data_IF_528658309297
#
_entry.id   IF_528658309297
#
_cell.length_a   1.000
_cell.length_b   1.000
_cell.length_c   1.000
_cell.angle_alpha   90.00
_cell.angle_beta   90.00
_cell.angle_gamma   90.00
#
_symmetry.space_group_name_H-M   'P 1'
#
loop_
_entity.id
_entity.type
_entity.pdbx_description
1 polymer ?
#
# COMPACT_ATOMS: atom_id res chain seq x y z
N UNK A 1 31.13 44.20 -20.14
CA UNK A 1 30.00 44.12 -19.08
C UNK A 1 29.70 42.42 -19.44
N UNK A 2 30.07 41.56 -18.42
CA UNK A 2 29.99 40.48 -18.07
C UNK A 2 28.44 39.67 -17.66
N UNK A 3 27.95 39.14 -18.15
CA UNK A 3 26.90 38.63 -17.36
C UNK A 3 26.92 37.65 -16.48
N UNK A 4 26.68 37.40 -15.50
CA UNK A 4 26.61 35.81 -14.99
C UNK A 4 25.68 35.27 -15.34
N UNK A 5 26.37 33.89 -15.68
CA UNK A 5 25.21 32.92 -15.97
C UNK A 5 24.66 32.35 -14.55
N UNK A 6 23.26 32.04 -14.61
CA UNK A 6 22.59 31.47 -13.52
C UNK A 6 22.72 30.61 -13.22
N UNK A 7 23.19 30.00 -12.12
CA UNK A 7 23.57 28.71 -10.97
C UNK A 7 22.18 28.07 -10.76
N UNK A 8 21.19 27.15 -11.77
CA UNK A 8 20.24 26.26 -11.78
C UNK A 8 20.82 25.54 -10.59
N UNK A 9 19.76 25.19 -9.77
CA UNK A 9 20.09 24.30 -8.65
C UNK A 9 20.09 22.47 -9.01
N UNK A 10 21.31 22.38 -8.67
CA UNK A 10 21.41 20.64 -9.34
C UNK A 10 20.76 19.95 -8.34
N UNK A 11 19.93 18.98 -9.50
CA UNK A 11 19.11 18.27 -8.91
C UNK A 11 19.22 17.05 -7.21
N UNK A 12 18.14 16.92 -6.30
CA UNK A 12 18.25 16.75 -4.91
C UNK A 12 19.09 15.24 -5.61
N UNK A 13 20.45 14.71 -5.50
CA UNK A 13 20.32 13.24 -5.47
C UNK A 13 19.95 12.30 -5.18
N UNK A 14 19.20 11.20 -5.33
CA UNK A 14 18.51 10.03 -4.74
C UNK A 14 19.18 9.63 -3.89
N UNK A 15 19.07 9.68 -2.77
CA UNK A 15 20.13 9.34 -1.54
C UNK A 15 19.59 7.70 -1.45
N UNK A 16 20.98 6.95 -0.63
CA UNK A 16 20.65 5.26 -0.86
C UNK A 16 19.55 5.11 -0.57
N UNK A 17 18.58 3.74 -0.99
CA UNK A 17 17.26 3.46 -1.13
C UNK A 17 17.45 3.12 0.23
N UNK A 18 16.32 3.79 0.92
CA UNK A 18 15.61 3.66 2.21
C UNK A 18 15.49 2.48 2.89
N UNK A 19 16.19 2.08 4.38
CA UNK A 19 16.77 0.86 4.92
C UNK A 19 15.37 0.58 5.51
N UNK A 20 14.05 1.67 4.87
CA UNK A 20 12.83 1.51 5.66
C UNK A 20 11.78 0.87 5.13
N UNK A 21 10.92 0.55 5.96
CA UNK A 21 9.37 -0.32 5.27
C UNK A 21 8.62 1.01 4.26
N UNK A 22 8.28 0.65 3.40
CA UNK A 22 7.26 1.38 2.64
C UNK A 22 5.96 1.18 2.84
N UNK A 23 4.46 1.95 3.76
CA UNK A 23 3.58 1.57 3.33
C UNK A 23 2.72 1.91 2.73
N UNK A 24 1.88 1.43 1.71
CA UNK A 24 1.37 2.03 0.73
C UNK A 24 -0.32 1.87 1.54
N UNK A 25 -1.09 3.12 1.46
CA UNK A 25 -2.82 2.56 1.59
C UNK A 25 -3.34 3.03 0.31
N UNK A 26 -4.03 2.18 -0.07
CA UNK A 26 -4.65 2.34 -1.49
C UNK A 26 -6.46 2.58 -1.09
N UNK A 27 -7.29 3.49 -1.80
CA UNK A 27 -8.32 3.72 -1.37
C UNK A 27 -9.11 4.77 -2.13
N UNK A 28 -10.19 5.55 -1.96
CA UNK A 28 -10.51 6.53 -1.57
C UNK A 28 -11.83 7.27 -0.73
N UNK A 29 -10.80 8.39 0.09
CA UNK A 29 -11.20 8.70 1.24
C UNK A 29 -13.38 8.87 1.23
N UNK A 30 -13.47 9.24 -0.06
CA UNK A 30 -15.15 9.64 0.05
C UNK A 30 -16.05 8.50 -0.08
N UNK A 31 -15.21 7.31 -0.32
CA UNK A 31 -16.14 5.91 -0.25
C UNK A 31 -16.26 4.84 0.49
N UNK A 32 -16.46 5.66 1.91
CA UNK A 32 -16.71 4.66 2.64
C UNK A 32 -15.69 3.55 3.09
N UNK A 33 -15.81 2.23 3.11
CA UNK A 33 -14.81 1.30 2.83
C UNK A 33 -13.51 0.92 1.98
N UNK A 34 -13.75 1.93 0.95
CA UNK A 34 -13.02 1.98 0.39
C UNK A 34 -11.78 2.84 1.06
N UNK A 35 -12.03 3.53 2.13
CA UNK A 35 -10.82 4.28 2.65
C UNK A 35 -10.29 3.35 3.59
N UNK A 36 -10.52 2.00 4.04
CA UNK A 36 -10.01 1.09 4.92
C UNK A 36 -8.14 1.08 4.72
N UNK A 37 -8.00 0.90 3.54
CA UNK A 37 -6.46 0.95 3.00
C UNK A 37 -5.57 2.19 3.97
N UNK A 38 -6.47 3.33 3.49
CA UNK A 38 -5.94 4.97 3.72
C UNK A 38 -5.59 4.43 5.62
N UNK A 39 -7.16 4.49 5.78
CA UNK A 39 -7.26 4.62 7.48
C UNK A 39 -6.00 3.63 8.04
N UNK A 40 -6.10 2.65 7.74
CA UNK A 40 -5.26 1.72 8.10
C UNK A 40 -3.49 1.85 8.11
N UNK A 41 -3.27 2.23 6.90
CA UNK A 41 -1.71 2.51 6.48
C UNK A 41 -1.30 4.08 7.24
N UNK A 42 -2.07 5.04 7.77
CA UNK A 42 -1.87 6.02 8.39
C UNK A 42 -1.72 5.66 10.10
N UNK A 43 -2.53 4.93 10.47
CA UNK A 43 -2.66 4.60 11.68
C UNK A 43 -1.29 3.76 11.88
N UNK A 44 -1.31 2.73 11.03
CA UNK A 44 -0.34 2.01 10.93
C UNK A 44 1.17 2.68 11.40
N UNK A 45 1.52 3.70 10.38
CA UNK A 45 2.36 4.44 10.07
C UNK A 45 2.73 5.24 11.55
N UNK A 46 1.88 5.56 11.92
CA UNK A 46 1.66 6.68 13.64
C UNK A 46 1.54 5.59 14.82
N UNK A 47 2.27 4.77 14.73
CA UNK A 47 2.41 3.30 15.37
C UNK A 47 3.49 2.96 15.48
N UNK A 48 4.10 2.95 14.34
CA UNK A 48 5.31 1.93 14.11
C UNK A 48 6.74 3.18 14.67
N UNK A 49 7.66 2.24 15.19
CA UNK A 49 8.90 2.50 16.03
C UNK A 49 10.23 2.82 14.86
N UNK A 50 9.69 2.15 13.90
CA UNK A 50 10.29 1.91 12.49
C UNK A 50 10.69 2.55 11.58
N UNK A 51 11.62 2.87 11.04
CA UNK A 51 11.94 3.98 9.89
C UNK A 51 11.15 3.71 8.90
N UNK A 52 9.18 4.17 9.04
CA UNK A 52 8.13 3.35 8.02
C UNK A 52 8.26 5.02 7.33
N UNK A 53 8.01 4.93 5.93
CA UNK A 53 7.43 5.51 4.68
C UNK A 53 5.85 5.46 4.50
N UNK A 54 4.90 6.46 4.32
CA UNK A 54 3.78 6.75 4.12
C UNK A 54 3.45 7.02 2.94
N UNK A 55 2.32 6.06 1.98
CA UNK A 55 2.26 6.48 0.54
C UNK A 55 0.90 6.42 0.42
N UNK A 56 0.34 7.06 -0.12
CA UNK A 56 -1.61 6.81 -0.06
C UNK A 56 -1.77 6.68 -2.04
N UNK A 57 -2.62 6.27 -2.13
CA UNK A 57 -2.96 5.79 -3.84
C UNK A 57 -4.20 5.49 -4.07
N UNK A 58 -4.71 5.67 -4.72
CA UNK A 58 -5.78 5.34 -5.58
C UNK A 58 -6.10 3.89 -5.99
N UNK A 59 -5.32 3.51 -6.50
CA UNK A 59 -5.29 2.11 -6.88
C UNK A 59 -4.91 2.03 -8.34
N UNK A 60 -4.38 2.91 -8.86
CA UNK A 60 -3.85 3.31 -9.93
C UNK A 60 -2.71 2.31 -10.42
N UNK A 61 -2.81 1.07 -11.42
CA UNK A 61 -1.61 0.79 -11.36
C UNK A 61 -0.31 0.93 -11.56
N UNK A 62 -0.27 1.59 -12.44
CA UNK A 62 1.26 2.23 -13.15
C UNK A 62 1.60 3.50 -12.05
N UNK A 63 0.65 4.05 -10.88
CA UNK A 63 1.77 5.43 -9.52
C UNK A 63 1.67 4.15 -8.72
N UNK A 64 0.95 2.95 -8.94
CA UNK A 64 1.65 1.62 -7.62
C UNK A 64 2.59 1.30 -7.83
N UNK A 65 3.03 0.86 -9.51
CA UNK A 65 4.56 0.33 -9.83
C UNK A 65 5.64 1.37 -9.21
N UNK A 66 5.50 2.70 -9.81
CA UNK A 66 6.14 3.56 -9.51
C UNK A 66 6.56 3.92 -8.28
N UNK A 67 5.34 3.95 -7.30
CA UNK A 67 5.66 3.96 -6.23
C UNK A 67 6.27 3.01 -5.14
N UNK A 68 6.59 1.67 -5.75
CA UNK A 68 7.52 0.56 -4.90
C UNK A 68 8.77 0.52 -5.78
N UNK A 69 9.21 0.96 -6.67
CA UNK A 69 10.18 0.85 -7.51
C UNK A 69 11.46 0.83 -6.88
N UNK A 70 11.94 1.59 -6.16
CA UNK A 70 12.94 1.67 -5.43
C UNK A 70 13.02 1.14 -4.09
N UNK A 71 11.62 0.48 -3.69
CA UNK A 71 11.34 0.05 -1.77
C UNK A 71 11.94 -0.90 -1.97
N UNK A 72 13.16 -1.46 -1.03
CA UNK A 72 13.22 -2.80 -0.37
C UNK A 72 12.06 -3.70 -0.15
N UNK A 73 11.19 -3.42 0.83
CA UNK A 73 10.07 -3.66 1.49
C UNK A 73 9.01 -2.89 1.40
N UNK A 74 7.58 -3.50 0.93
CA UNK A 74 6.21 -2.94 1.13
C UNK A 74 5.66 -3.72 1.42
N UNK A 75 4.68 -2.80 2.25
CA UNK A 75 3.04 -3.12 2.71
C UNK A 75 2.14 -2.52 1.99
N UNK A 76 1.30 -3.12 1.47
CA UNK A 76 0.06 -2.71 0.86
C UNK A 76 -0.97 -2.79 1.19
N UNK A 77 -1.98 -1.85 1.69
CA UNK A 77 -3.38 -2.22 2.23
C UNK A 77 -4.33 -1.61 1.11
N UNK A 78 -5.10 -2.12 1.00
CA UNK A 78 -6.33 -2.13 0.12
C UNK A 78 -8.14 -2.87 1.05
N UNK A 79 -8.87 -2.08 0.50
CA UNK A 79 -10.11 -3.05 1.00
C UNK A 79 -10.90 -3.48 -0.33
N UNK A 80 -11.23 -4.87 -0.22
CA UNK A 80 -11.40 -6.08 -1.37
C UNK A 80 -12.96 -6.07 -1.35
N UNK A 81 -13.57 -7.27 -1.85
CA UNK A 81 -14.96 -7.41 -1.97
C UNK A 81 -14.59 -8.66 -2.28
N UNK A 82 -14.20 -9.88 -1.90
CA UNK A 82 -14.31 -10.93 -1.94
C UNK A 82 -15.75 -12.22 -1.94
N UNK A 83 -16.26 -11.35 -1.63
CA UNK A 83 -17.92 -12.07 -1.04
C UNK A 83 -17.45 -12.64 0.68
N UNK A 84 -16.59 -12.15 1.68
CA UNK A 84 -16.56 -12.36 2.89
C UNK A 84 -17.49 -11.91 3.60
N UNK A 85 -17.52 -12.10 5.33
CA UNK A 85 -18.20 -11.19 6.09
C UNK A 85 -17.00 -10.05 6.08
N UNK A 86 -17.92 -8.96 5.99
CA UNK A 86 -16.82 -7.89 6.71
C UNK A 86 -16.14 -7.76 7.46
N UNK A 87 -14.81 -6.92 7.10
CA UNK A 87 -13.98 -7.08 8.37
C UNK A 87 -12.83 -8.09 8.22
N UNK A 88 -13.11 -9.52 7.40
CA UNK A 88 -12.23 -10.68 6.99
C UNK A 88 -10.87 -9.99 6.73
N UNK A 89 -9.77 -10.03 7.28
CA UNK A 89 -8.52 -10.09 6.60
C UNK A 89 -7.76 -10.80 6.05
N UNK A 90 -7.08 -10.46 5.39
CA UNK A 90 -6.22 -11.20 4.48
C UNK A 90 -4.90 -10.77 4.31
N UNK A 91 -3.60 -11.08 4.55
CA UNK A 91 -2.09 -11.52 3.78
C UNK A 91 -1.51 -11.86 3.10
N UNK A 92 -1.54 -11.83 2.34
CA UNK A 92 -0.83 -12.44 0.91
C UNK A 92 0.90 -11.76 0.74
N UNK A 93 1.86 -12.86 0.59
CA UNK A 93 2.96 -12.68 0.00
C UNK A 93 3.07 -12.30 -1.54
N UNK A 94 2.97 -11.19 -1.62
CA UNK A 94 2.62 -11.17 -3.35
C UNK A 94 4.28 -11.81 -4.68
N UNK A 95 5.05 -11.98 -3.34
CA UNK A 95 6.01 -12.87 -4.53
C UNK A 95 6.02 -14.41 -4.19
N UNK A 96 5.56 -15.16 -3.06
CA UNK A 96 5.47 -16.38 -3.44
C UNK A 96 3.68 -16.78 -3.50
N UNK A 97 2.92 -15.62 -3.61
CA UNK A 97 1.69 -16.12 -3.90
C UNK A 97 0.55 -15.43 -5.20
N UNK A 98 0.13 -15.57 -5.90
CA UNK A 98 -0.94 -14.46 -6.47
C UNK A 98 -1.48 -13.71 -6.16
N UNK A 99 -2.04 -12.81 -6.36
CA UNK A 99 -2.78 -12.40 -5.56
C UNK A 99 -4.90 -11.83 -6.62
N UNK A 100 -5.67 -12.51 -5.80
CA UNK A 100 -6.99 -12.59 -6.70
C UNK A 100 -7.33 -11.70 -7.31
N UNK A 101 -7.52 -11.64 -8.63
CA UNK A 101 -8.00 -10.69 -9.32
C UNK A 101 -10.17 -10.87 -9.21
N UNK A 102 -9.90 -11.00 -8.58
CA UNK A 102 -11.70 -11.14 -8.46
C UNK A 102 -11.84 -10.45 -7.50
N UNK A 103 -10.99 -10.31 -6.40
CA UNK A 103 -11.36 -9.71 -5.05
C UNK A 103 -11.20 -7.61 -5.57
N UNK A 104 -10.39 -7.22 -6.74
CA UNK A 104 -10.38 -6.09 -6.96
C UNK A 104 -11.50 -5.46 -8.47
N UNK A 105 -12.92 -6.49 -8.16
CA UNK A 105 -13.62 -6.10 -9.51
C UNK A 105 -14.65 -5.02 -9.34
N UNK A 106 -14.19 -4.40 -8.18
CA UNK A 106 -14.97 -3.18 -7.94
C UNK A 106 -14.25 -2.01 -7.63
N UNK A 107 -12.92 -1.54 -8.40
CA UNK A 107 -11.90 -1.48 -8.51
C UNK A 107 -12.89 -0.35 -9.59
N UNK A 108 -12.54 1.07 -9.55
CA UNK A 108 -12.71 1.79 -10.57
C UNK A 108 -11.87 2.16 -11.69
N UNK A 109 -10.82 1.64 -11.23
CA UNK A 109 -9.42 1.72 -12.65
C UNK A 109 -9.60 -0.10 -13.39
N UNK A 110 -8.88 0.95 -14.15
CA UNK A 110 -9.33 -0.25 -15.44
C UNK A 110 -7.47 -1.13 -15.41
N UNK A 111 -6.35 -0.44 -14.55
CA UNK A 111 -5.44 -1.38 -14.16
C UNK A 111 -5.61 -1.59 -12.65
N UNK A 112 -5.83 -2.56 -11.74
CA UNK A 112 -5.94 -2.59 -10.88
C UNK A 112 -4.30 -3.31 -9.73
N UNK A 113 -4.90 -2.80 -8.07
CA UNK A 113 -3.56 -3.99 -7.57
C UNK A 113 -3.14 -4.65 -7.94
N UNK A 114 -3.95 -5.54 -8.28
CA UNK A 114 -4.11 -7.28 -8.35
C UNK A 114 -3.17 -7.77 -10.12
N UNK A 115 -3.78 -6.70 -10.98
CA UNK A 115 -2.73 -6.34 -12.32
C UNK A 115 -1.63 -5.80 -12.12
N UNK A 116 -1.37 -4.71 -11.01
CA UNK A 116 -0.27 -3.86 -11.38
C UNK A 116 1.05 -4.99 -10.63
N UNK A 117 0.30 -5.86 -9.48
CA UNK A 117 1.12 -7.09 -9.01
C UNK A 117 1.59 -8.04 -10.13
N UNK A 118 0.93 -8.51 -10.96
CA UNK A 118 0.95 -9.34 -11.69
C UNK A 118 2.28 -8.88 -13.00
N UNK A 119 1.94 -7.80 -13.24
CA UNK A 119 2.70 -7.42 -14.29
C UNK A 119 3.98 -6.70 -13.80
N UNK A 120 4.35 -6.56 -12.52
CA UNK A 120 5.34 -6.31 -12.15
C UNK A 120 6.10 -7.64 -11.72
N UNK A 121 5.68 -8.54 -11.30
CA UNK A 121 5.66 -9.71 -11.88
C UNK A 121 6.58 -10.45 -12.82
N UNK A 122 5.82 -10.20 -13.93
CA UNK A 122 5.98 -10.85 -15.20
C UNK A 122 7.18 -9.78 -15.64
N UNK A 123 7.39 -8.81 -15.36
CA UNK A 123 8.73 -7.76 -15.77
C UNK A 123 9.77 -7.95 -14.47
N UNK A 124 9.21 -8.59 -13.69
CA UNK A 124 10.69 -8.80 -12.86
C UNK A 124 10.91 -7.60 -11.98
N UNK A 125 10.01 -6.53 -11.83
CA UNK A 125 9.96 -5.45 -11.23
C UNK A 125 9.31 -5.44 -9.71
N UNK A 126 9.06 -6.57 -9.06
CA UNK A 126 8.49 -6.58 -8.26
C UNK A 126 9.91 -6.02 -6.88
N UNK A 127 8.87 -5.25 -5.51
CA UNK A 127 9.94 -5.20 -4.50
C UNK A 127 10.84 -6.24 -3.77
N UNK A 128 12.18 -6.47 -3.16
CA UNK A 128 12.37 -7.92 -2.68
C UNK A 128 11.66 -8.43 -1.55
N UNK A 129 10.61 -7.63 -1.10
CA UNK A 129 9.62 -7.90 -0.13
C UNK A 129 8.08 -7.17 -0.21
N UNK A 130 7.06 -7.79 -0.82
CA UNK A 130 5.81 -7.15 -0.82
C UNK A 130 4.66 -7.70 -0.08
N UNK A 131 4.27 -7.46 0.79
CA UNK A 131 3.36 -7.81 1.90
C UNK A 131 1.79 -7.09 1.35
N UNK A 132 0.77 -7.85 1.24
CA UNK A 132 -0.75 -7.12 0.92
C UNK A 132 -1.48 -7.87 1.85
N UNK A 133 -1.66 -6.80 2.42
CA UNK A 133 -2.77 -7.20 3.21
C UNK A 133 -3.87 -6.63 2.33
N UNK A 134 -5.20 -7.19 2.98
CA UNK A 134 -6.93 -6.79 2.55
C UNK A 134 -7.75 -6.95 3.56
N UNK A 135 -8.70 -6.16 3.29
CA UNK A 135 -10.01 -6.32 4.25
C UNK A 135 -11.28 -5.98 3.49
N UNK A 136 -12.14 -6.74 3.79
CA UNK A 136 -13.49 -6.64 3.61
C UNK A 136 -14.15 -6.05 3.55
N UNK A 137 -14.77 -5.17 2.82
CA UNK A 137 -15.59 -3.88 3.01
C UNK A 137 -17.18 -4.57 2.95
N UNK A 138 -17.85 -3.53 3.66
CA UNK A 138 -19.60 -3.90 2.91
C UNK A 138 -19.60 -3.05 2.10
N UNK A 139 -19.33 -1.86 2.35
CA UNK A 139 -20.35 -0.42 1.70
C UNK A 139 -19.22 0.43 0.98
N UNK A 140 -19.04 0.14 -0.33
CA UNK A 140 -18.47 1.50 -1.15
C UNK A 140 -19.00 2.34 -1.82
N UNK A 141 -20.04 2.72 -1.61
CA UNK A 141 -20.94 3.68 -2.23
C UNK A 141 -20.13 5.11 -1.49
N UNK A 142 -20.77 6.06 -2.57
CA UNK A 142 -20.51 7.56 -1.66
C UNK A 142 -20.67 8.00 -0.09
N UNK A 143 -19.85 8.43 0.63
CA UNK A 143 -19.32 8.65 2.00
C UNK A 143 -18.80 8.63 2.57
N UNK A 144 -18.40 9.23 3.30
CA UNK A 144 -17.27 8.85 4.47
C UNK A 144 -17.55 7.80 5.98
N UNK A 145 -16.63 7.41 6.27
CA UNK A 145 -16.78 6.41 7.65
C UNK A 145 -16.88 5.14 7.08
N UNK A 146 -15.99 4.27 7.90
CA UNK A 146 -15.90 3.18 8.08
C UNK A 146 -17.25 2.00 8.28
N UNK A 147 -17.63 1.18 7.45
CA UNK A 147 -18.66 0.09 8.01
C UNK A 147 -17.53 -0.49 9.95
N UNK A 148 -18.72 -0.61 10.83
CA UNK A 148 -18.40 -1.07 12.23
C UNK A 148 -17.31 -2.38 12.12
N UNK A 149 -17.72 -3.69 11.06
CA UNK A 149 -17.27 -4.61 11.04
C UNK A 149 -15.36 -4.07 10.31
N UNK A 150 -15.59 -3.45 9.72
CA UNK A 150 -14.53 -2.71 8.78
C UNK A 150 -13.49 -2.19 9.65
N UNK A 151 -14.12 -0.96 10.74
CA UNK A 151 -13.27 -0.09 11.77
C UNK A 151 -12.88 -1.10 12.91
N UNK A 152 -13.22 -1.84 12.99
CA UNK A 152 -12.51 -3.19 14.02
C UNK A 152 -11.65 -3.39 13.50
N UNK A 153 -12.07 -4.69 12.56
CA UNK A 153 -10.84 -4.87 11.39
C UNK A 153 -9.55 -4.01 10.89
N UNK A 154 -9.34 -2.97 10.90
CA UNK A 154 -8.79 -1.82 11.00
C UNK A 154 -7.46 -1.84 11.77
N UNK A 155 -8.30 -2.19 13.24
CA UNK A 155 -7.51 -1.49 14.49
C UNK A 155 -6.34 -2.95 14.71
N UNK A 156 -7.31 -4.63 14.42
CA UNK A 156 -6.41 -5.57 14.07
C UNK A 156 -5.39 -5.76 13.07
N UNK A 157 -5.56 -5.30 12.01
CA UNK A 157 -4.78 -5.16 10.47
C UNK A 157 -3.08 -4.33 10.84
N UNK A 158 -3.85 -2.57 11.42
CA UNK A 158 -2.86 -2.10 12.53
C UNK A 158 -1.74 -3.41 13.52
N UNK A 159 -2.49 -4.28 13.86
CA UNK A 159 -1.71 -4.70 15.11
C UNK A 159 -0.90 -5.76 14.44
N UNK A 160 -1.34 -6.57 13.35
CA UNK A 160 -0.64 -7.83 12.18
C UNK A 160 0.40 -6.53 11.34
N UNK A 161 0.43 -5.79 10.96
CA UNK A 161 1.20 -4.14 10.37
C UNK A 161 2.41 -4.03 11.30
N UNK A 162 2.06 -4.06 12.49
CA UNK A 162 3.33 -3.50 13.69
C UNK A 162 4.47 -5.48 13.41
N UNK A 163 3.27 -6.08 13.71
CA UNK A 163 4.37 -7.48 13.49
C UNK A 163 5.23 -7.90 12.02
N UNK A 164 4.88 -7.29 11.08
CA UNK A 164 5.09 -7.51 10.07
C UNK A 164 6.35 -6.45 9.81
N UNK A 165 6.32 -5.26 9.79
CA UNK A 165 7.42 -3.89 10.11
C UNK A 165 8.53 -5.24 11.01
N UNK A 166 8.21 -5.55 12.61
CA UNK A 166 9.05 -6.44 13.19
C UNK A 166 9.84 -7.02 12.68
N UNK A 167 9.15 -8.25 11.60
CA UNK A 167 9.90 -9.42 10.73
C UNK A 167 10.74 -8.31 9.60
N UNK A 168 10.20 -7.68 9.19
CA UNK A 168 11.15 -7.11 8.19
C UNK A 168 12.49 -6.74 8.44
N UNK A 169 12.14 -5.41 9.45
CA UNK A 169 13.20 -5.27 10.21
C UNK A 169 14.31 -5.67 10.85
N UNK A 170 14.04 -6.81 11.51
CA UNK A 170 14.76 -7.89 12.11
C UNK A 170 15.65 -8.65 10.92
N UNK A 171 14.77 -9.17 9.80
CA UNK A 171 15.29 -10.00 8.89
C UNK A 171 16.32 -9.27 7.87
N UNK A 172 16.79 -7.57 8.28
CA UNK A 172 17.38 -6.92 7.30
C UNK A 172 19.12 -6.51 7.97
N UNK A 173 18.84 -7.07 9.73
CA UNK A 173 20.14 -6.71 10.18
C UNK A 173 21.11 -8.14 9.77
#
# INVERSE_FOLDING_TARGET
MRHPLSDAPRGAGVGPAAQGVLVIGVGNAYRRDDAAGLVAARRLCEAARADVLLREASGEGTALMAAWEEAEAVILIDAVRSGAPAGTIYRLDARAEAVPQAWFRYSTHAFSVAEAIALARALNRLPPRLIVFAVEGERFGAGVGLSPGVERAVDELVRRGLQEIDRITRNSR
#
